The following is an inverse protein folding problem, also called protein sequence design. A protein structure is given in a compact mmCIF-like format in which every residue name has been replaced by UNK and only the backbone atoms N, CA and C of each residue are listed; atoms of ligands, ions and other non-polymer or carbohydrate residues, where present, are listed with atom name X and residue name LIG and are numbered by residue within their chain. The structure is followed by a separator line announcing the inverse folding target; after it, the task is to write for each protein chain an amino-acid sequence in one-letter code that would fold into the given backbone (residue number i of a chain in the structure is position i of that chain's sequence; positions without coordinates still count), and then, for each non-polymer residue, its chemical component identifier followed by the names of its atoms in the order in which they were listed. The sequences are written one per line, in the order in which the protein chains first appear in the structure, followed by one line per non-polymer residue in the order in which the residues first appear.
data_IF_485741438959
#
_entry.id   IF_485741438959
#
_cell.length_a   1.000
_cell.length_b   1.000
_cell.length_c   1.000
_cell.angle_alpha   90.00
_cell.angle_beta   90.00
_cell.angle_gamma   90.00
#
_symmetry.space_group_name_H-M   'P 1'
#
loop_
_entity.id
_entity.type
_entity.pdbx_description
1 polymer ?
#
# COMPACT_ATOMS: atom_id res chain seq x y z
N UNK A 1 -6.91 21.44 19.25
CA UNK A 1 -6.70 20.65 18.28
C UNK A 1 -7.52 21.53 17.52
N UNK A 2 -6.69 22.77 16.55
CA UNK A 2 -7.43 23.33 15.70
C UNK A 2 -6.55 23.40 14.42
N UNK A 3 -7.26 22.68 13.55
CA UNK A 3 -6.89 23.03 11.80
C UNK A 3 -5.60 22.18 11.20
N UNK A 4 -5.63 21.00 12.11
CA UNK A 4 -4.02 20.09 11.14
C UNK A 4 -5.15 19.49 9.59
N UNK A 5 -6.23 18.84 9.71
CA UNK A 5 -6.70 18.70 8.90
C UNK A 5 -6.54 19.05 7.81
N UNK A 6 -6.80 20.52 7.57
CA UNK A 6 -7.19 21.13 6.61
C UNK A 6 -5.78 22.49 6.12
N UNK A 7 -4.91 21.64 6.35
CA UNK A 7 -3.77 22.86 5.84
C UNK A 7 -3.58 22.33 3.93
N UNK A 8 -3.40 23.28 3.64
CA UNK A 8 -3.49 23.39 1.93
C UNK A 8 -2.65 22.21 1.44
N UNK A 9 -1.32 22.01 1.79
CA UNK A 9 -0.89 20.81 1.17
C UNK A 9 -0.91 19.49 1.76
N UNK A 10 -1.81 19.26 2.92
CA UNK A 10 -1.97 18.09 3.48
C UNK A 10 -3.31 17.46 2.32
N UNK A 11 -4.22 18.63 1.28
CA UNK A 11 -5.39 18.36 0.76
C UNK A 11 -4.80 17.53 -0.75
N UNK A 12 -3.53 18.94 -1.04
CA UNK A 12 -3.17 18.57 -2.54
C UNK A 12 -2.45 17.05 -2.58
N UNK A 13 -2.20 16.79 -1.16
CA UNK A 13 -1.14 14.84 -1.31
C UNK A 13 -2.33 14.04 -1.31
N UNK A 14 -2.97 14.40 -0.49
CA UNK A 14 -4.52 13.58 -0.32
C UNK A 14 -5.15 13.40 -1.34
N UNK A 15 -5.12 14.15 -2.60
CA UNK A 15 -6.00 14.22 -3.58
C UNK A 15 -5.09 14.04 -4.85
N UNK A 16 -3.41 13.68 -4.65
CA UNK A 16 -2.46 13.14 -5.73
C UNK A 16 -3.32 11.57 -5.16
N UNK A 17 -2.54 11.35 -3.97
CA UNK A 17 -3.02 10.16 -3.34
C UNK A 17 -4.33 9.09 -4.12
N UNK A 18 -5.53 9.83 -4.18
CA UNK A 18 -6.42 9.48 -3.95
C UNK A 18 -6.99 9.56 -6.08
N UNK A 19 -6.44 10.17 -6.57
CA UNK A 19 -6.31 10.63 -8.14
C UNK A 19 -5.37 9.26 -8.42
N UNK A 20 -3.88 8.85 -7.99
CA UNK A 20 -3.32 8.09 -8.19
C UNK A 20 -4.00 6.55 -7.93
N UNK A 21 -4.91 6.21 -7.24
CA UNK A 21 -5.53 4.64 -6.68
C UNK A 21 -7.03 5.02 -7.93
N UNK A 22 -7.56 5.97 -8.15
CA UNK A 22 -8.73 5.98 -8.92
C UNK A 22 -7.95 5.36 -10.40
N UNK A 23 -7.07 6.63 -10.83
CA UNK A 23 -6.29 6.07 -12.29
C UNK A 23 -6.14 4.57 -12.21
N UNK A 24 -5.38 4.15 -11.17
CA UNK A 24 -5.14 2.54 -10.86
C UNK A 24 -5.49 1.59 -11.39
N UNK A 25 -6.40 2.21 -10.15
CA UNK A 25 -7.20 0.84 -10.18
C UNK A 25 -8.68 0.76 -11.33
N UNK A 26 -8.65 1.95 -11.56
CA UNK A 26 -9.79 2.04 -12.69
C UNK A 26 -9.17 1.16 -14.03
N UNK A 27 -7.92 1.82 -14.13
CA UNK A 27 -7.38 1.43 -15.65
C UNK A 27 -7.06 -0.08 -15.18
N UNK A 28 -6.69 -0.73 -13.65
CA UNK A 28 -6.98 -2.17 -14.00
C UNK A 28 -8.38 -2.99 -14.24
N UNK A 29 -9.41 -2.48 -14.04
CA UNK A 29 -10.62 -2.66 -14.12
C UNK A 29 -11.32 -2.69 -15.60
N UNK A 30 -11.08 -1.54 -16.31
CA UNK A 30 -10.93 -1.33 -17.99
C UNK A 30 -10.14 -2.05 -18.34
N UNK A 31 -9.25 -2.73 -18.27
CA UNK A 31 -8.18 -3.21 -18.62
C UNK A 31 -8.80 -5.16 -18.84
N UNK A 32 -9.23 -5.44 -17.70
CA UNK A 32 -9.54 -7.05 -16.95
C UNK A 32 -11.32 -7.03 -17.82
N UNK A 33 -11.69 -6.17 -18.01
CA UNK A 33 -12.81 -6.26 -18.88
C UNK A 33 -12.63 -6.16 -20.31
N UNK A 34 -11.71 -5.47 -20.33
CA UNK A 34 -11.42 -5.54 -22.30
C UNK A 34 -10.81 -6.73 -22.52
N UNK A 35 -9.83 -7.12 -21.58
CA UNK A 35 -9.33 -8.64 -21.99
C UNK A 35 -10.44 -9.81 -21.79
N UNK A 36 -11.13 -9.21 -21.18
CA UNK A 36 -12.69 -10.43 -20.97
C UNK A 36 -13.15 -10.81 -22.28
N UNK A 37 -13.01 -10.41 -23.09
CA UNK A 37 -13.50 -10.10 -24.74
C UNK A 37 -11.93 -11.16 -25.57
N UNK A 38 -11.05 -11.48 -25.39
CA UNK A 38 -9.76 -11.88 -25.81
C UNK A 38 -9.26 -13.10 -25.26
N UNK A 39 -9.69 -13.60 -24.07
CA UNK A 39 -9.40 -14.76 -23.62
C UNK A 39 -10.32 -15.40 -22.34
N UNK A 40 -10.20 -16.46 -21.85
CA UNK A 40 -10.80 -16.79 -20.71
C UNK A 40 -10.52 -16.46 -19.38
N UNK A 41 -11.38 -16.74 -18.68
CA UNK A 41 -10.94 -15.86 -17.40
C UNK A 41 -9.39 -16.24 -16.27
N UNK A 42 -8.79 -17.31 -16.69
CA UNK A 42 -7.79 -18.03 -16.60
C UNK A 42 -6.78 -16.52 -17.31
N UNK A 43 -6.75 -16.82 -18.08
CA UNK A 43 -6.06 -16.10 -19.48
C UNK A 43 -6.02 -14.66 -18.32
N UNK A 44 -7.43 -14.22 -18.10
CA UNK A 44 -7.43 -12.59 -17.49
C UNK A 44 -6.43 -12.54 -16.38
N UNK A 45 -6.79 -13.22 -15.39
CA UNK A 45 -5.98 -13.23 -14.20
C UNK A 45 -4.18 -13.04 -14.45
N UNK A 46 -3.85 -14.09 -15.44
CA UNK A 46 -2.89 -13.80 -15.67
C UNK A 46 -2.29 -12.62 -16.73
N UNK A 47 -3.07 -12.06 -17.74
CA UNK A 47 -2.31 -11.09 -18.03
C UNK A 47 -2.74 -9.34 -16.86
N UNK A 48 -4.07 -9.82 -15.95
CA UNK A 48 -3.96 -8.86 -15.32
C UNK A 48 -2.67 -8.93 -14.19
N UNK A 49 -2.04 -9.77 -13.88
CA UNK A 49 -0.71 -10.52 -13.03
C UNK A 49 0.26 -9.38 -13.59
N UNK A 50 0.20 -9.61 -14.95
CA UNK A 50 1.27 -9.59 -15.84
C UNK A 50 1.51 -7.95 -15.95
N UNK A 51 0.43 -7.27 -15.97
CA UNK A 51 0.34 -5.75 -16.48
C UNK A 51 0.49 -5.07 -14.74
N UNK A 52 -0.05 -5.46 -13.75
CA UNK A 52 0.38 -5.31 -12.57
C UNK A 52 1.84 -5.10 -12.03
N UNK A 53 2.42 -6.61 -12.17
CA UNK A 53 4.15 -6.41 -12.29
C UNK A 53 4.82 -5.74 -13.16
N UNK A 54 4.38 -5.26 -14.27
CA UNK A 54 5.22 -4.48 -14.64
C UNK A 54 5.08 -3.28 -14.28
N UNK A 55 4.00 -2.74 -13.59
CA UNK A 55 4.40 -1.61 -12.92
C UNK A 55 5.71 -0.93 -11.66
N UNK A 56 5.63 -2.34 -11.29
CA UNK A 56 7.11 -2.70 -10.70
C UNK A 56 8.53 -1.81 -11.25
N UNK A 57 8.61 -2.13 -12.77
CA UNK A 57 9.34 -1.58 -13.48
C UNK A 57 9.39 -0.17 -13.07
N UNK A 58 8.22 0.79 -13.31
CA UNK A 58 7.92 2.06 -13.18
C UNK A 58 8.21 2.68 -11.58
N UNK A 59 7.95 2.09 -11.02
CA UNK A 59 8.03 2.41 -9.45
C UNK A 59 9.58 2.38 -8.95
N UNK A 60 10.56 0.77 -9.18
CA UNK A 60 12.54 1.39 -9.24
C UNK A 60 12.68 2.28 -10.20
N UNK A 61 11.87 2.27 -11.52
CA UNK A 61 12.64 3.19 -12.05
C UNK A 61 12.66 5.05 -12.30
N UNK A 62 11.71 5.48 -11.41
CA UNK A 62 11.75 6.47 -10.73
C UNK A 62 12.82 6.77 -10.14
N UNK A 63 13.08 6.15 -9.22
CA UNK A 63 14.22 6.38 -8.17
C UNK A 63 15.63 6.44 -8.96
N UNK A 64 15.82 5.75 -9.64
CA UNK A 64 17.02 6.02 -10.51
C UNK A 64 16.78 7.16 -11.62
N UNK A 65 15.71 7.43 -12.13
CA UNK A 65 15.81 8.73 -13.21
C UNK A 65 15.49 10.12 -12.47
N UNK A 66 15.11 10.15 -11.26
CA UNK A 66 14.74 11.74 -10.50
C UNK A 66 15.93 12.23 -10.03
N UNK A 67 16.59 11.74 -9.48
CA UNK A 67 18.07 12.40 -9.32
C UNK A 67 19.25 12.64 -10.69
N UNK A 68 18.88 12.30 -11.65
CA UNK A 68 19.86 11.95 -13.46
C UNK A 68 19.39 13.67 -14.02
N UNK A 69 17.57 13.34 -14.14
CA UNK A 69 17.23 14.06 -15.15
C UNK A 69 17.04 15.62 -14.25
N UNK A 70 17.04 16.33 -15.73
CA UNK A 70 17.36 18.25 -15.52
C UNK A 70 15.76 18.43 -15.70
N UNK A 71 15.30 19.42 -14.96
CA UNK A 71 14.18 19.61 -14.84
C UNK A 71 13.44 20.13 -15.66
N UNK A 72 13.86 20.81 -16.80
CA UNK A 72 13.25 20.47 -18.28
C UNK A 72 13.10 19.10 -18.88
N UNK A 73 13.64 17.86 -18.54
CA UNK A 73 13.47 16.76 -19.02
C UNK A 73 12.32 15.66 -18.42
N UNK A 74 12.08 16.60 -17.02
CA UNK A 74 11.49 15.82 -16.15
C UNK A 74 9.75 16.56 -16.79
N UNK A 75 9.66 17.96 -17.05
CA UNK A 75 8.55 17.79 -17.46
C UNK A 75 7.67 17.62 -19.01
N UNK A 76 9.15 17.81 -20.10
CA UNK A 76 8.62 16.69 -21.09
C UNK A 76 8.92 15.45 -20.90
N UNK A 77 9.62 14.75 -20.08
CA UNK A 77 8.90 13.42 -19.77
C UNK A 77 7.56 13.27 -19.16
N UNK A 78 7.06 13.62 -18.17
CA UNK A 78 5.71 13.49 -17.67
C UNK A 78 4.90 14.24 -18.96
N UNK A 79 4.91 15.31 -20.02
CA UNK A 79 4.23 15.44 -20.99
C UNK A 79 4.26 14.26 -21.90
N UNK A 80 4.92 13.80 -22.77
CA UNK A 80 4.79 12.55 -23.19
C UNK A 80 4.51 11.52 -22.43
N UNK A 81 4.59 11.42 -20.96
CA UNK A 81 4.09 10.18 -20.46
C UNK A 81 2.64 10.21 -20.28
N UNK A 82 1.58 11.29 -20.39
CA UNK A 82 0.20 11.72 -20.19
C UNK A 82 0.20 11.14 -21.61
N UNK A 83 0.91 11.78 -22.57
CA UNK A 83 0.24 11.16 -24.10
C UNK A 83 0.26 9.98 -24.21
N UNK A 84 1.54 9.25 -23.80
CA UNK A 84 1.58 7.58 -23.81
C UNK A 84 0.50 7.03 -22.87
N UNK A 85 -0.08 7.75 -22.09
CA UNK A 85 -1.22 7.29 -21.06
C UNK A 85 -2.25 6.57 -21.90
N UNK A 86 -2.59 8.06 -22.56
CA UNK A 86 -4.02 8.41 -23.41
C UNK A 86 -3.67 7.21 -24.48
N UNK A 87 -2.74 7.18 -25.19
CA UNK A 87 -2.80 6.33 -26.43
C UNK A 87 -3.31 4.98 -25.52
N UNK A 88 -2.02 4.80 -24.57
CA UNK A 88 -2.42 3.06 -24.26
C UNK A 88 -4.02 2.59 -23.45
N UNK A 89 -4.55 3.81 -22.91
CA UNK A 89 -5.92 3.56 -22.39
C UNK A 89 -7.24 3.40 -23.45
N UNK A 90 -6.79 4.11 -24.43
CA UNK A 90 -7.52 4.29 -26.05
C UNK A 90 -6.97 2.74 -26.48
N UNK A 91 -5.75 2.01 -26.38
CA UNK A 91 -5.92 0.89 -27.23
C UNK A 91 -6.04 -0.17 -26.56
N UNK A 92 -6.53 -0.10 -25.21
CA UNK A 92 -7.21 -1.37 -24.33
C UNK A 92 -8.53 -0.89 -24.52
N UNK A 93 -9.19 0.34 -24.54
CA UNK A 93 -10.74 0.50 -25.18
C UNK A 93 -10.87 -0.23 -26.31
N UNK A 94 -10.30 0.07 -27.62
CA UNK A 94 -10.63 -0.61 -28.55
C UNK A 94 -10.32 -2.07 -29.00
N UNK A 95 -9.44 -2.62 -27.87
CA UNK A 95 -9.14 -3.88 -27.51
C UNK A 95 -9.28 -5.00 -28.82
N UNK A 96 -8.56 -4.03 -29.90
CA UNK A 96 -8.30 -5.14 -30.89
C UNK A 96 -7.58 -6.35 -31.64
N UNK A 97 -6.92 -6.93 -30.75
CA UNK A 97 -5.95 -8.20 -30.56
C UNK A 97 -5.62 -8.22 -29.09
N UNK A 98 -5.14 -9.80 -28.41
CA UNK A 98 -4.94 -9.61 -27.15
C UNK A 98 -3.32 -9.35 -27.00
N UNK A 99 -2.71 -9.75 -27.80
CA UNK A 99 -1.33 -8.65 -27.69
C UNK A 99 -0.85 -7.32 -28.00
N UNK A 100 -2.14 -6.79 -28.50
CA UNK A 100 -1.83 -5.26 -28.64
C UNK A 100 -2.56 -4.58 -27.44
N UNK A 101 -3.55 -5.54 -26.63
CA UNK A 101 -4.25 -4.71 -25.78
C UNK A 101 -3.24 -5.35 -24.13
N UNK A 102 -2.43 -6.34 -24.22
CA UNK A 102 -1.58 -6.75 -23.04
C UNK A 102 -0.31 -5.59 -23.45
N UNK A 103 0.35 -5.38 -24.33
CA UNK A 103 1.43 -4.81 -24.73
C UNK A 103 0.70 -3.22 -24.40
N UNK A 104 -0.12 -2.31 -24.54
CA UNK A 104 -0.54 -1.16 -24.22
C UNK A 104 -0.56 -1.54 -22.21
N UNK A 105 -1.56 -2.41 -22.21
CA UNK A 105 -1.25 -2.51 -20.59
C UNK A 105 -0.35 -2.53 -19.42
N UNK A 106 0.71 -3.48 -20.26
CA UNK A 106 2.26 -2.71 -19.64
C UNK A 106 2.94 -2.08 -19.76
N UNK A 107 2.26 -1.21 -20.89
CA UNK A 107 3.36 -0.03 -21.01
C UNK A 107 2.66 0.91 -20.33
N UNK A 108 1.07 0.96 -19.75
CA UNK A 108 0.53 2.00 -18.88
C UNK A 108 0.53 2.08 -17.77
N UNK A 109 1.64 0.46 -17.41
CA UNK A 109 1.48 0.22 -15.75
C UNK A 109 2.68 0.58 -15.32
N UNK A 110 3.31 0.84 -16.26
CA UNK A 110 4.79 1.05 -16.06
C UNK A 110 4.72 2.70 -15.92
N UNK A 111 3.74 2.93 -16.64
CA UNK A 111 4.12 4.65 -16.28
C UNK A 111 3.37 5.18 -15.00
N UNK A 112 2.43 4.51 -14.50
CA UNK A 112 1.64 4.04 -13.29
C UNK A 112 2.31 3.73 -12.49
N UNK A 113 3.27 2.82 -12.41
CA UNK A 113 4.33 2.56 -11.75
C UNK A 113 5.14 4.03 -11.44
N UNK A 114 5.91 4.44 -12.42
CA UNK A 114 6.67 6.04 -12.01
C UNK A 114 5.89 6.96 -11.58
N UNK A 115 4.55 7.42 -11.94
CA UNK A 115 3.38 8.32 -11.30
C UNK A 115 3.24 8.14 -9.75
N UNK A 116 2.86 6.55 -9.42
CA UNK A 116 3.02 6.28 -8.13
C UNK A 116 3.85 6.24 -7.33
N UNK A 117 5.13 6.17 -7.81
CA UNK A 117 6.98 5.99 -7.00
C UNK A 117 6.91 7.88 -6.83
N UNK A 118 6.44 8.38 -7.50
CA UNK A 118 6.57 10.04 -7.62
C UNK A 118 5.73 10.57 -6.58
N UNK A 119 4.31 10.04 -6.05
CA UNK A 119 3.22 10.47 -5.39
C UNK A 119 3.51 9.71 -4.19
N UNK A 120 4.21 8.74 -3.87
CA UNK A 120 4.42 8.53 -2.15
C UNK A 120 5.63 9.33 -1.99
N UNK A 121 6.65 9.22 -2.99
CA UNK A 121 7.71 10.30 -2.24
C UNK A 121 7.29 11.22 -2.25
N UNK A 122 6.73 12.29 -2.52
CA UNK A 122 6.34 13.64 -2.42
C UNK A 122 5.32 13.39 -0.88
N UNK A 123 4.58 12.35 -0.96
CA UNK A 123 4.05 12.05 0.69
C UNK A 123 5.27 12.03 1.64
N UNK A 124 6.18 11.07 1.42
CA UNK A 124 7.21 10.74 2.13
C UNK A 124 8.10 12.41 2.50
N UNK A 125 8.18 13.05 1.95
CA UNK A 125 8.98 14.13 2.23
C UNK A 125 8.41 15.34 2.70
N UNK A 126 6.75 15.40 2.86
CA UNK A 126 6.18 15.58 3.08
C UNK A 126 5.32 15.54 4.67
N UNK A 127 4.81 14.08 4.62
CA UNK A 127 3.88 13.64 6.07
C UNK A 127 5.15 12.25 6.34
N UNK A 128 5.73 11.94 5.62
CA UNK A 128 6.59 10.74 6.42
C UNK A 128 6.70 10.44 8.01
N UNK A 129 6.60 12.13 8.69
CA UNK A 129 7.11 11.53 10.04
C UNK A 129 5.79 12.48 10.58
N UNK A 130 4.82 12.69 10.41
CA UNK A 130 3.13 13.29 11.19
C UNK A 130 2.70 12.19 11.66
N UNK A 131 1.81 12.50 12.82
CA UNK A 131 0.67 11.43 13.54
C UNK A 131 0.04 11.10 12.63
N UNK A 132 -0.67 11.24 11.78
CA UNK A 132 -1.80 11.52 10.95
C UNK A 132 -1.62 11.09 9.41
N UNK A 133 -0.22 9.70 9.34
CA UNK A 133 -0.17 9.64 8.24
C UNK A 133 -0.97 8.77 7.50
N UNK A 134 -1.24 7.68 8.17
CA UNK A 134 -1.89 6.58 8.01
C UNK A 134 -3.57 6.78 7.80
N UNK A 135 -3.83 8.19 8.36
CA UNK A 135 -5.34 8.76 8.20
C UNK A 135 -5.43 9.56 7.11
N UNK A 136 -4.23 10.31 6.30
CA UNK A 136 -3.88 10.39 4.94
C UNK A 136 -3.85 10.12 3.72
N UNK A 137 -3.05 8.70 4.07
CA UNK A 137 -3.21 7.54 3.10
C UNK A 137 -4.18 6.70 3.11
N UNK A 138 -5.34 6.34 4.21
CA UNK A 138 -6.25 5.58 4.11
C UNK A 138 -7.97 6.50 3.39
N UNK A 139 -8.03 7.82 3.92
CA UNK A 139 -8.76 8.73 3.71
C UNK A 139 -8.46 8.59 1.74
N UNK A 140 -7.24 9.17 1.23
CA UNK A 140 -6.98 8.90 0.15
C UNK A 140 -7.22 7.72 -0.92
N UNK A 141 -6.91 6.49 -0.29
CA UNK A 141 -7.36 5.33 -0.48
C UNK A 141 -9.11 5.06 -0.82
N UNK A 142 -9.68 5.52 0.12
CA UNK A 142 -10.68 5.41 0.49
C UNK A 142 -11.48 6.54 -1.08
N UNK A 143 -11.26 7.09 -1.17
CA UNK A 143 -12.05 8.97 -1.97
C UNK A 143 -11.28 8.08 -3.68
N UNK A 144 -10.44 7.27 -3.85
CA UNK A 144 -9.68 6.95 -5.10
C UNK A 144 -10.96 5.95 -5.17
N UNK A 145 -11.38 4.98 -4.70
CA UNK A 145 -12.35 3.66 -4.35
C UNK A 145 -13.43 4.35 -4.49
N UNK A 146 -13.91 4.79 -3.87
CA UNK A 146 -15.47 5.74 -4.60
C UNK A 146 -15.49 6.66 -6.03
N UNK A 147 -14.66 7.13 -5.88
CA UNK A 147 -14.58 7.55 -7.42
C UNK A 147 -15.01 6.21 -8.66
N UNK A 148 -14.00 5.40 -8.23
CA UNK A 148 -13.69 4.00 -9.15
C UNK A 148 -14.92 3.74 -9.11
N UNK A 149 -15.90 3.57 -7.70
CA UNK A 149 -17.34 2.95 -7.61
C UNK A 149 -18.68 3.65 -8.39
N UNK A 150 -18.48 5.32 -8.39
CA UNK A 150 -19.55 6.41 -9.00
C UNK A 150 -19.36 5.82 -10.61
N UNK A 151 -17.53 5.85 -10.94
CA UNK A 151 -18.02 5.66 -12.65
C UNK A 151 -18.45 4.24 -13.10
N UNK A 152 -17.97 3.46 -12.51
CA UNK A 152 -18.26 1.76 -12.60
C UNK A 152 -20.03 1.69 -12.71
N UNK A 153 -20.56 2.66 -12.20
CA UNK A 153 -22.24 2.62 -11.95
C UNK A 153 -22.82 3.76 -12.59
N UNK A 154 -21.80 4.45 -13.18
CA UNK A 154 -22.98 5.63 -13.85
C UNK A 154 -22.27 6.00 -15.15
N UNK A 155 -21.13 5.03 -15.28
CA UNK A 155 -20.68 5.27 -16.85
C UNK A 155 -20.32 3.94 -17.43
N UNK A 156 -21.35 3.49 -18.77
CA UNK A 156 -21.49 2.17 -18.95
C UNK A 156 -20.48 2.05 -20.17
N UNK A 157 -19.78 3.34 -20.38
CA UNK A 157 -19.33 2.82 -22.15
C UNK A 157 -17.48 3.20 -21.65
N UNK A 158 -17.04 2.08 -22.08
CA UNK A 158 -15.45 1.81 -22.02
C UNK A 158 -14.47 3.39 -22.52
N UNK A 159 -15.07 3.74 -23.64
CA UNK A 159 -14.18 4.87 -24.16
C UNK A 159 -14.31 6.18 -23.38
N UNK A 160 -15.77 6.33 -22.82
CA UNK A 160 -16.32 7.47 -21.78
C UNK A 160 -15.43 7.12 -20.60
N UNK A 161 -15.01 6.10 -20.17
CA UNK A 161 -13.92 5.75 -19.16
C UNK A 161 -12.57 5.95 -19.07
N UNK A 162 -12.36 5.38 -20.47
CA UNK A 162 -10.75 5.49 -20.67
C UNK A 162 -10.39 6.88 -21.11
N UNK A 163 -11.54 7.91 -21.69
CA UNK A 163 -11.36 9.75 -21.31
C UNK A 163 -11.34 9.81 -20.12
N UNK A 164 -12.08 9.47 -19.05
CA UNK A 164 -11.58 10.24 -17.74
C UNK A 164 -10.82 9.52 -17.34
N UNK A 165 -10.35 8.60 -17.19
CA UNK A 165 -8.97 7.93 -16.73
C UNK A 165 -7.74 8.94 -17.45
N UNK A 166 -7.64 9.17 -18.46
CA UNK A 166 -6.81 10.08 -19.05
C UNK A 166 -7.11 11.15 -18.42
N UNK A 167 -7.70 12.15 -18.50
CA UNK A 167 -7.83 13.38 -17.76
C UNK A 167 -7.66 13.35 -16.18
N UNK A 168 -8.16 11.91 -16.05
CA UNK A 168 -7.69 12.34 -14.19
C UNK A 168 -5.92 12.04 -14.41
N UNK A 169 -5.65 10.86 -15.12
CA UNK A 169 -4.04 11.00 -15.15
C UNK A 169 -3.38 12.45 -15.13
N UNK A 170 -4.02 13.08 -16.67
CA UNK A 170 -3.24 14.54 -16.60
C UNK A 170 -3.35 15.31 -15.26
N UNK A 171 -4.45 15.34 -14.52
CA UNK A 171 -4.73 15.86 -13.42
C UNK A 171 -3.47 15.43 -12.41
N UNK A 172 -3.60 14.09 -12.06
CA UNK A 172 -2.51 14.06 -11.35
C UNK A 172 -1.10 14.00 -11.86
N UNK A 173 -0.62 14.14 -12.67
CA UNK A 173 0.48 14.98 -13.39
C UNK A 173 0.76 16.60 -13.03
N UNK A 174 -0.34 17.16 -13.17
CA UNK A 174 -0.45 18.60 -13.06
C UNK A 174 -0.35 18.68 -11.54
N UNK A 175 -1.02 18.05 -10.72
CA UNK A 175 -0.89 18.23 -9.18
C UNK A 175 0.88 17.72 -8.83
N UNK A 176 1.20 16.74 -9.45
CA UNK A 176 2.58 16.42 -8.99
C UNK A 176 3.88 17.06 -9.35
N UNK A 177 3.49 17.90 -10.35
CA UNK A 177 4.81 18.72 -11.39
C UNK A 177 4.70 20.58 -10.59
N UNK A 178 3.51 20.70 -9.85
CA UNK A 178 3.25 22.12 -9.63
C UNK A 178 4.51 22.34 -8.56
N UNK A 179 4.65 21.70 -7.45
CA UNK A 179 5.54 22.62 -6.33
C UNK A 179 6.86 21.07 -6.64
N UNK A 180 7.91 22.08 -6.59
CA UNK A 180 9.70 21.71 -5.95
C UNK A 180 9.55 21.04 -4.70
N UNK A 181 10.09 20.08 -4.95
CA UNK A 181 10.17 19.71 -3.28
C UNK A 181 11.60 20.06 -2.94
N UNK A 182 11.33 21.26 -1.73
CA UNK A 182 12.41 22.11 -1.09
C UNK A 182 13.28 20.90 -0.55
N UNK A 183 14.77 20.92 -1.25
CA UNK A 183 15.29 19.56 -1.05
C UNK A 183 15.92 20.19 1.17
N UNK A 184 15.00 21.10 1.59
CA UNK A 184 15.55 21.55 3.16
C UNK A 184 14.26 21.40 4.22
N UNK A 185 13.15 20.16 3.21
CA UNK A 185 12.42 19.78 4.18
C UNK A 185 13.15 18.06 4.88
N UNK A 186 13.98 17.63 3.82
CA UNK A 186 14.38 15.88 4.36
C UNK A 186 15.71 16.01 5.32
N UNK A 187 16.40 17.62 5.55
CA UNK A 187 17.80 17.60 6.15
C UNK A 187 16.27 17.56 7.67
N UNK A 188 15.43 18.84 7.79
CA UNK A 188 14.64 19.51 9.00
C UNK A 188 13.89 18.31 9.50
N UNK A 189 13.27 17.28 8.37
CA UNK A 189 12.93 15.60 9.45
C UNK A 189 13.56 14.68 10.04
N UNK A 190 15.04 14.79 8.99
CA UNK A 190 15.94 13.81 10.53
C UNK A 190 16.43 14.44 11.66
N UNK A 191 15.85 15.77 11.80
CA UNK A 191 16.34 15.98 13.16
C UNK A 191 15.58 16.63 14.49
N UNK A 192 13.96 16.02 13.66
CA UNK A 192 12.97 16.85 14.79
C UNK A 192 12.12 15.30 14.61
N UNK A 193 12.76 13.91 14.67
CA UNK A 193 12.08 12.71 14.58
C UNK A 193 12.92 11.80 15.89
N UNK A 194 12.63 10.87 16.09
CA UNK A 194 12.94 10.24 17.10
C UNK A 194 13.79 8.85 16.23
N UNK A 195 14.93 8.71 16.14
CA UNK A 195 15.15 8.05 15.43
C UNK A 195 14.98 6.70 15.50
N UNK A 196 14.94 5.90 14.40
CA UNK A 196 14.43 4.34 14.24
C UNK A 196 16.15 3.53 14.45
N UNK A 197 16.13 2.58 15.19
CA UNK A 197 17.14 1.76 15.69
C UNK A 197 17.97 1.54 14.52
N UNK A 198 17.25 0.86 13.48
CA UNK A 198 17.86 0.21 12.59
C UNK A 198 16.74 0.16 11.82
N UNK A 199 16.92 1.74 10.58
CA UNK A 199 15.73 1.86 9.70
C UNK A 199 16.11 0.81 8.26
N UNK A 200 17.26 0.31 8.24
CA UNK A 200 17.09 -0.82 6.26
C UNK A 200 16.61 -1.72 7.09
N UNK A 201 17.27 -2.29 8.75
CA UNK A 201 16.42 -3.67 8.53
C UNK A 201 15.35 -3.35 8.92
N UNK A 202 13.98 -2.55 9.11
CA UNK A 202 12.95 -2.63 9.29
C UNK A 202 12.58 -2.53 7.93
N UNK A 203 12.92 -1.71 7.11
CA UNK A 203 12.90 -1.48 5.56
C UNK A 203 12.44 -2.62 4.74
N UNK A 204 13.56 -3.66 5.26
CA UNK A 204 13.96 -4.87 4.55
C UNK A 204 12.73 -5.83 5.14
N UNK A 205 13.00 -5.39 6.49
CA UNK A 205 11.74 -7.08 7.08
C UNK A 205 10.42 -6.30 6.96
N UNK A 206 10.41 -5.24 6.32
CA UNK A 206 8.73 -4.76 5.76
C UNK A 206 8.39 -5.16 4.42
N UNK A 207 9.22 -5.06 3.85
CA UNK A 207 9.51 -5.84 2.25
C UNK A 207 8.81 -7.13 2.70
N UNK A 208 9.78 -8.29 3.53
CA UNK A 208 9.38 -9.36 3.11
C UNK A 208 8.04 -9.79 3.85
N UNK A 209 7.67 -8.72 4.64
CA UNK A 209 6.57 -9.18 5.31
C UNK A 209 5.11 -8.56 4.01
N UNK A 210 5.47 -8.03 3.26
CA UNK A 210 4.47 -7.48 2.29
C UNK A 210 4.84 -8.02 1.46
N UNK A 211 5.73 -8.82 0.96
CA UNK A 211 5.59 -9.50 0.06
C UNK A 211 5.07 -11.26 0.42
N UNK A 212 4.97 -11.70 1.68
CA UNK A 212 4.37 -12.72 2.40
C UNK A 212 2.91 -12.83 2.13
N UNK A 213 2.62 -11.57 2.50
CA UNK A 213 1.00 -11.04 2.81
C UNK A 213 0.50 -10.90 1.46
N UNK A 214 1.04 -10.49 0.56
CA UNK A 214 0.93 -10.52 -1.03
C UNK A 214 0.81 -12.03 -0.91
N UNK A 215 1.59 -12.96 -0.65
CA UNK A 215 0.70 -14.32 -1.05
C UNK A 215 -0.51 -15.29 -0.65
N UNK A 216 -0.93 -14.70 0.43
CA UNK A 216 -2.37 -14.64 0.80
C UNK A 216 -3.74 -13.51 0.05
N UNK A 217 -3.00 -12.34 -0.12
CA UNK A 217 -4.27 -11.21 -0.26
C UNK A 217 -4.32 -11.47 -2.34
N UNK A 218 -2.79 -11.81 -3.05
CA UNK A 218 -2.94 -12.08 -4.43
C UNK A 218 -3.77 -13.78 -4.51
N UNK A 219 -3.91 -14.42 -3.73
CA UNK A 219 -4.36 -15.64 -4.03
C UNK A 219 -5.95 -15.28 -4.16
N UNK A 220 -6.21 -14.65 -2.57
CA UNK A 220 -8.14 -14.27 -2.73
C UNK A 220 -8.31 -13.22 -3.79
N UNK A 221 -7.31 -12.69 -4.12
CA UNK A 221 -7.54 -11.26 -5.57
C UNK A 221 -7.47 -12.23 -6.60
N UNK A 222 -6.89 -13.07 -7.06
CA UNK A 222 -7.07 -13.89 -7.86
C UNK A 222 -8.46 -15.15 -7.97
N UNK A 223 -8.74 -15.58 -7.00
CA UNK A 223 -10.11 -16.47 -6.95
C UNK A 223 -11.56 -15.35 -7.39
N UNK A 224 -11.53 -14.00 -6.86
CA UNK A 224 -12.14 -12.80 -6.72
C UNK A 224 -12.26 -12.50 -8.69
N UNK A 225 -11.17 -11.82 -9.12
CA UNK A 225 -10.74 -12.11 -10.21
C UNK A 225 -11.43 -13.18 -11.41
N UNK A 226 -11.07 -14.67 -11.05
CA UNK A 226 -11.58 -15.36 -11.60
C UNK A 226 -13.25 -15.57 -12.01
N UNK A 227 -13.59 -14.84 -10.18
CA UNK A 227 -15.16 -14.68 -10.75
C UNK A 227 -15.97 -13.56 -11.12
N UNK A 228 -15.14 -12.80 -11.20
CA UNK A 228 -15.52 -11.31 -12.22
C UNK A 228 -15.87 -11.84 -13.80
N UNK A 229 -14.07 -12.44 -14.44
CA UNK A 229 -14.08 -12.72 -15.45
C UNK A 229 -15.09 -13.99 -15.73
N UNK A 230 -15.26 -14.66 -15.06
CA UNK A 230 -16.63 -15.38 -15.37
C UNK A 230 -18.30 -15.40 -15.36
N UNK A 231 -17.74 -13.62 -15.48
CA UNK A 231 -19.46 -13.36 -15.32
C UNK A 231 -20.33 -13.67 -13.53
N UNK A 232 -19.50 -14.19 -12.65
CA UNK A 232 -20.36 -14.66 -11.42
C UNK A 232 -20.85 -13.43 -10.67
N UNK A 233 -20.35 -12.26 -10.81
CA UNK A 233 -19.71 -11.21 -9.95
C UNK A 233 -19.16 -10.10 -10.50
N UNK A 234 -19.92 -8.57 -10.40
CA UNK A 234 -19.22 -7.77 -11.08
C UNK A 234 -18.44 -7.03 -9.55
N UNK A 235 -17.52 -7.09 -9.73
CA UNK A 235 -16.14 -6.01 -8.59
C UNK A 235 -16.29 -4.58 -8.66
N UNK A 236 -16.83 -4.29 -9.69
CA UNK A 236 -16.92 -2.82 -9.80
C UNK A 236 -17.94 -2.12 -8.54
N UNK A 237 -19.06 -3.01 -8.17
CA UNK A 237 -20.02 -2.36 -7.44
C UNK A 237 -19.88 -2.27 -6.22
N UNK A 238 -20.61 -2.96 -5.27
CA UNK A 238 -20.79 -3.04 -3.53
C UNK A 238 -19.20 -3.70 -3.07
N UNK A 239 -18.65 -4.18 -3.73
CA UNK A 239 -17.11 -4.61 -3.02
C UNK A 239 -16.67 -3.50 -3.25
N UNK A 240 -16.31 -2.77 -4.33
CA UNK A 240 -15.49 -1.40 -3.83
C UNK A 240 -15.83 -0.67 -2.60
N UNK A 241 -17.17 -0.38 -2.22
CA UNK A 241 -17.58 0.39 -1.18
C UNK A 241 -16.79 -0.28 -0.12
N UNK A 242 -16.74 -1.90 0.18
CA UNK A 242 -16.09 -2.16 1.36
C UNK A 242 -14.86 -1.94 1.53
N UNK A 243 -14.07 -1.80 0.13
CA UNK A 243 -13.07 -1.85 0.09
C UNK A 243 -12.68 0.04 0.39
N UNK A 244 -13.27 0.36 -0.04
CA UNK A 244 -13.18 2.38 0.33
C UNK A 244 -13.56 2.13 2.55
N UNK A 245 -14.35 1.53 2.63
CA UNK A 245 -14.83 2.12 4.40
C UNK A 245 -13.82 1.02 4.72
N UNK A 246 -12.88 0.06 4.43
CA UNK A 246 -11.74 -0.93 5.09
C UNK A 246 -10.64 0.56 5.14
N UNK A 247 -10.29 1.28 4.00
CA UNK A 247 -9.18 1.98 3.77
C UNK A 247 -9.40 3.16 5.10
N UNK A 248 -10.53 3.62 5.20
CA UNK A 248 -10.89 4.78 5.82
C UNK A 248 -10.73 4.58 7.16
N UNK A 249 -11.40 2.91 7.60
CA UNK A 249 -11.05 2.49 8.78
C UNK A 249 -9.32 2.14 9.06
N UNK A 250 -9.02 1.50 8.54
CA UNK A 250 -7.34 1.20 8.94
C UNK A 250 -6.39 2.71 8.87
N UNK A 251 -6.64 3.35 8.25
CA UNK A 251 -6.50 4.68 8.35
C UNK A 251 -6.26 5.40 9.92
N UNK A 252 -7.62 5.24 10.33
CA UNK A 252 -7.97 5.94 11.79
C UNK A 252 -7.48 5.05 12.69
N UNK A 253 -7.51 3.53 12.57
CA UNK A 253 -7.05 2.51 13.77
C UNK A 253 -5.47 2.43 13.38
N UNK A 254 -4.60 2.86 12.42
CA UNK A 254 -3.05 2.64 12.10
C UNK A 254 -2.42 3.84 12.88
N UNK A 255 -3.09 4.98 12.98
CA UNK A 255 -2.39 6.38 13.78
C UNK A 255 -2.84 6.20 15.11
N UNK A 256 -4.03 5.52 15.41
CA UNK A 256 -4.32 5.39 17.17
C UNK A 256 -3.12 5.23 18.04
N UNK A 257 -3.07 5.47 18.74
CA UNK A 257 -2.36 5.71 19.68
C UNK A 257 -1.00 5.68 19.03
N UNK A 258 -0.50 6.83 18.25
CA UNK A 258 0.57 7.32 18.07
C UNK A 258 1.31 5.93 16.90
N UNK A 259 0.12 5.37 16.54
CA UNK A 259 0.88 3.92 15.51
C UNK A 259 1.39 2.73 16.39
N UNK A 260 1.14 2.73 17.90
CA UNK A 260 1.37 1.48 18.30
C UNK A 260 0.64 0.65 18.03
N UNK A 261 -0.61 0.07 17.90
CA UNK A 261 -1.09 -0.46 17.79
C UNK A 261 -1.03 -1.47 16.27
N UNK A 262 -0.58 -0.69 15.08
CA UNK A 262 -0.68 -1.11 13.80
C UNK A 262 -0.34 -2.28 13.35
N UNK A 263 1.00 -3.08 13.64
CA UNK A 263 1.31 -4.41 13.50
C UNK A 263 0.35 -5.51 14.39
N UNK A 264 0.14 -5.28 15.63
CA UNK A 264 -1.07 -5.92 16.12
C UNK A 264 -2.31 -6.10 15.43
N UNK A 265 -2.89 -4.95 14.96
CA UNK A 265 -3.78 -4.80 14.03
C UNK A 265 -3.57 -5.20 13.34
N UNK A 266 -2.44 -5.27 11.89
CA UNK A 266 -2.51 -6.10 10.77
C UNK A 266 -2.07 -7.46 11.31
N UNK A 267 -1.63 -7.98 12.16
CA UNK A 267 -1.53 -9.49 12.44
C UNK A 267 -3.48 -10.19 12.71
N UNK A 268 -3.93 -9.29 13.26
CA UNK A 268 -5.19 -9.91 14.13
C UNK A 268 -5.75 -10.05 12.20
N UNK A 269 -5.92 -9.00 11.23
CA UNK A 269 -6.21 -8.82 9.45
C UNK A 269 -5.80 -10.30 8.98
N UNK A 270 -4.48 -10.34 9.22
CA UNK A 270 -4.00 -11.50 8.75
C UNK A 270 -4.38 -12.91 8.85
N UNK A 271 -4.35 -12.65 10.44
CA UNK A 271 -5.18 -14.01 10.74
C UNK A 271 -6.53 -14.19 10.28
N UNK A 272 -7.64 -13.52 10.37
CA UNK A 272 -9.11 -13.38 9.48
C UNK A 272 -8.95 -13.64 8.10
N UNK A 273 -7.84 -13.52 7.90
CA UNK A 273 -8.09 -13.74 5.82
C UNK A 273 -7.82 -14.70 5.90
N UNK A 274 -6.91 -15.22 6.88
CA UNK A 274 -5.98 -17.03 6.85
C UNK A 274 -7.55 -17.82 6.99
N UNK A 275 -7.73 -17.41 8.37
CA UNK A 275 -9.68 -18.14 8.73
C UNK A 275 -10.41 -18.10 7.29
N UNK A 276 -10.65 -16.77 6.92
CA UNK A 276 -11.82 -16.85 5.56
C UNK A 276 -11.18 -17.93 4.71
N UNK A 277 -9.99 -18.18 4.41
CA UNK A 277 -9.37 -19.00 3.23
C UNK A 277 -9.79 -20.51 3.37
N UNK A 278 -9.68 -21.02 5.07
CA UNK A 278 -9.82 -21.94 5.54
C UNK A 278 -10.99 -22.19 5.45
N UNK A 279 -12.08 -21.37 5.94
CA UNK A 279 -13.54 -21.33 5.60
C UNK A 279 -14.04 -21.55 4.15
N UNK A 280 -13.74 -20.90 3.07
CA UNK A 280 -14.10 -21.54 1.99
C UNK A 280 -13.86 -22.60 1.03
N UNK A 281 -12.83 -23.09 1.58
CA UNK A 281 -12.25 -23.85 1.03
C UNK A 281 -12.58 -25.33 1.52
N UNK A 282 -13.04 -25.12 2.82
CA UNK A 282 -14.29 -26.15 3.82
C UNK A 282 -15.47 -25.99 3.06
N UNK A 283 -15.83 -25.31 2.11
CA UNK A 283 -17.23 -25.79 1.36
C UNK A 283 -18.10 -24.01 2.27
N UNK A 284 -17.52 -23.25 3.03
CA UNK A 284 -18.12 -22.36 3.68
C UNK A 284 -18.87 -20.96 2.64
N UNK A 285 -19.41 -20.50 2.83
CA UNK A 285 -20.25 -19.33 2.12
C UNK A 285 -19.15 -18.21 1.70
N UNK A 286 -19.15 -18.70 -0.15
CA UNK A 286 -17.91 -17.49 -0.83
C UNK A 286 -18.52 -15.90 -0.63
N UNK A 287 -19.61 -15.69 -0.28
CA UNK A 287 -19.81 -14.11 0.09
C UNK A 287 -19.40 -14.03 1.05
N UNK A 288 -19.55 -14.57 2.32
CA UNK A 288 -18.80 -13.86 3.60
C UNK A 288 -17.32 -13.91 3.69
N UNK A 289 -16.57 -15.09 2.70
CA UNK A 289 -15.17 -15.24 2.19
C UNK A 289 -14.93 -13.44 1.20
N UNK A 290 -15.76 -13.02 0.57
CA UNK A 290 -15.17 -11.92 -0.38
C UNK A 290 -15.48 -10.53 0.45
N UNK A 291 -16.49 -10.66 1.19
CA UNK A 291 -16.19 -9.47 2.26
C UNK A 291 -15.41 -9.63 3.37
N UNK A 292 -15.20 -10.62 3.97
CA UNK A 292 -13.73 -10.51 4.62
C UNK A 292 -12.47 -10.28 3.99
N UNK A 293 -12.49 -10.62 2.62
CA UNK A 293 -11.14 -10.69 1.60
C UNK A 293 -11.52 -8.63 1.64
N UNK A 294 -12.06 -7.89 0.84
CA UNK A 294 -12.40 -6.68 0.73
C UNK A 294 -11.88 -5.83 1.58
N UNK A 295 -12.43 -6.17 3.34
CA UNK A 295 -12.09 -5.64 5.00
C UNK A 295 -10.38 -5.90 4.74
N UNK A 296 -10.00 -6.97 4.83
CA UNK A 296 -8.72 -6.82 5.19
C UNK A 296 -7.88 -6.43 4.01
N UNK A 297 -8.20 -6.47 2.57
CA UNK A 297 -7.52 -5.61 1.79
C UNK A 297 -6.72 -4.42 1.74
N UNK A 298 -8.06 -3.75 2.19
CA UNK A 298 -7.85 -2.11 2.33
C UNK A 298 -6.80 -2.01 3.76
N UNK A 299 -7.08 -2.50 4.46
CA UNK A 299 -5.90 -2.45 5.78
C UNK A 299 -4.50 -3.02 5.13
N UNK A 300 -4.32 -4.30 4.53
CA UNK A 300 -2.83 -4.01 3.95
C UNK A 300 -2.60 -2.95 3.11
N UNK A 301 -3.14 -2.57 2.04
CA UNK A 301 -2.79 -1.56 0.88
C UNK A 301 -2.32 -0.56 1.89
N UNK A 302 -2.90 0.32 3.04
CA UNK A 302 -2.69 1.73 3.87
C UNK A 302 -1.66 0.89 4.58
N UNK A 303 -1.46 -0.50 5.39
CA UNK A 303 -0.23 -1.24 5.84
C UNK A 303 1.09 -0.44 4.96
N UNK A 304 1.25 -1.58 4.09
CA UNK A 304 2.45 -1.19 3.21
C UNK A 304 2.80 0.19 2.50
N UNK A 305 1.61 1.27 2.29
CA UNK A 305 1.87 2.40 2.02
C UNK A 305 2.49 3.15 2.85
N UNK A 306 1.63 3.16 3.99
CA UNK A 306 2.22 4.15 5.06
C UNK A 306 3.25 3.21 6.03
N UNK A 307 3.88 2.46 5.66
CA UNK A 307 4.88 1.41 6.54
C UNK A 307 6.68 2.50 5.83
N UNK A 308 5.88 1.91 4.25
CA UNK A 308 6.95 2.26 3.29
C UNK A 308 7.28 4.11 2.84
N UNK A 309 6.62 5.10 3.39
CA UNK A 309 6.34 6.50 3.35
C UNK A 309 7.14 6.57 4.43
N UNK A 310 6.37 6.02 5.77
CA UNK A 310 7.25 7.19 6.91
C UNK A 310 8.73 6.44 7.02
N UNK A 311 9.21 4.58 6.31
CA UNK A 311 10.18 4.42 6.26
C UNK A 311 11.65 5.64 5.22
N UNK A 312 10.83 5.66 4.08
CA UNK A 312 11.53 6.34 3.38
C UNK A 312 12.29 7.45 4.04
N UNK A 313 11.93 8.16 4.99
CA UNK A 313 12.34 9.37 5.73
C UNK A 313 13.10 9.08 6.21
N UNK A 314 14.29 7.96 6.68
CA UNK A 314 14.99 7.55 7.43
C UNK A 314 16.16 7.52 5.95
N UNK A 315 15.95 6.88 5.14
CA UNK A 315 16.55 6.37 3.87
C UNK A 315 17.34 7.66 3.06
N UNK A 316 18.47 7.06 2.48
CA UNK A 316 19.87 7.97 1.67
C UNK A 316 18.82 8.23 0.67
N UNK A 317 17.92 7.02 -0.07
CA UNK A 317 17.26 7.52 -1.46
C UNK A 317 15.64 7.33 -0.88
N UNK A 318 15.13 8.15 -0.68
CA UNK A 318 13.43 7.99 0.03
C UNK A 318 12.65 7.47 -1.39
N UNK A 319 13.09 8.19 -2.63
CA UNK A 319 12.67 8.17 -3.82
C UNK A 319 12.25 6.39 -4.39
N UNK A 320 13.10 5.96 -4.08
CA UNK A 320 12.74 4.26 -3.90
C UNK A 320 12.37 3.60 -2.99
N UNK A 321 12.00 4.22 -1.77
CA UNK A 321 11.47 3.27 -0.46
C UNK A 321 10.43 3.99 -0.51
N UNK A 322 9.84 4.58 -0.83
CA UNK A 322 8.96 5.36 -0.53
C UNK A 322 7.32 4.52 -1.30
N UNK A 323 7.45 4.22 -2.85
CA UNK A 323 6.89 3.04 -3.30
C UNK A 323 7.10 1.90 -3.20
N UNK A 324 8.24 1.40 -2.60
CA UNK A 324 8.59 0.41 -2.76
C UNK A 324 7.47 -1.06 -1.97
N UNK A 325 6.39 -0.51 -0.95
CA UNK A 325 5.42 -1.48 -0.98
C UNK A 325 4.19 -1.87 -1.84
N UNK A 326 4.11 -0.77 -2.86
CA UNK A 326 3.14 -1.26 -3.97
C UNK A 326 4.24 -1.83 -4.93
N UNK A 327 5.61 -1.60 -5.01
CA UNK A 327 6.08 -2.41 -6.07
C UNK A 327 5.99 -3.71 -5.70
N UNK A 328 6.78 -3.77 -4.44
CA UNK A 328 6.99 -5.55 -3.91
C UNK A 328 5.90 -6.38 -4.31
N UNK A 329 4.39 -5.84 -3.56
CA UNK A 329 3.28 -6.34 -3.97
C UNK A 329 2.43 -6.79 -5.13
N UNK A 330 3.16 -5.15 -6.12
CA UNK A 330 2.78 -5.96 -7.24
C UNK A 330 3.66 -6.59 -8.12
N UNK A 331 4.38 -6.85 -7.99
CA UNK A 331 5.86 -7.90 -8.56
C UNK A 331 5.29 -9.26 -7.96
N UNK A 332 5.18 -9.53 -6.44
CA UNK A 332 4.65 -10.96 -5.94
C UNK A 332 3.31 -11.25 -6.63
N UNK A 333 2.33 -10.33 -7.24
CA UNK A 333 1.74 -10.98 -8.06
C UNK A 333 1.67 -11.52 -8.82
N UNK A 334 2.65 -11.00 -9.47
CA UNK A 334 3.59 -12.08 -10.69
C UNK A 334 3.57 -13.53 -10.70
N UNK A 335 4.41 -13.36 -9.79
CA UNK A 335 5.03 -14.79 -8.81
C UNK A 335 4.04 -15.93 -8.32
N UNK A 336 3.15 -15.19 -8.05
CA UNK A 336 2.22 -15.92 -7.41
C UNK A 336 1.07 -16.03 -8.52
N UNK A 337 0.67 -15.22 -9.11
CA UNK A 337 -0.28 -15.69 -10.22
C UNK A 337 -0.68 -17.21 -10.78
N UNK A 338 0.29 -17.43 -11.59
CA UNK A 338 0.27 -18.83 -11.85
C UNK A 338 0.17 -19.85 -11.27
N UNK A 339 0.87 -19.76 -9.95
CA UNK A 339 0.75 -20.82 -8.99
C UNK A 339 -0.93 -20.77 -8.02
N UNK A 340 -0.72 -19.27 -7.77
CA UNK A 340 -2.35 -19.28 -7.16
C UNK A 340 -3.30 -20.00 -7.86
N UNK A 341 -3.88 -19.38 -9.52
CA UNK A 341 -4.61 -20.31 -10.17
C UNK A 341 -4.71 -21.35 -10.25
N UNK A 342 -3.41 -22.57 -10.17
CA UNK A 342 -3.05 -23.51 -10.60
C UNK A 342 -3.68 -24.32 -9.09
N UNK A 343 -3.49 -23.75 -8.11
CA UNK A 343 -3.57 -24.20 -6.60
C UNK A 343 -5.27 -24.06 -6.73
N UNK A 344 -5.82 -22.97 -6.96
CA UNK A 344 -7.61 -22.67 -7.16
C UNK A 344 -8.16 -24.03 -7.89
N UNK A 345 -7.53 -24.10 -9.00
CA UNK A 345 -8.55 -25.00 -10.36
C UNK A 345 -8.02 -26.37 -9.70
N UNK A 346 -6.73 -26.72 -8.65
CA UNK A 346 -6.78 -28.12 -8.17
C UNK A 346 -7.71 -29.04 -7.33
N UNK A 347 -8.56 -27.40 -6.52
CA UNK A 347 -9.53 -28.36 -5.58
C UNK A 347 -8.68 -29.03 -4.71
N UNK A 348 -7.65 -28.62 -4.39
CA UNK A 348 -7.16 -29.81 -3.34
C UNK A 348 -6.89 -28.86 -2.01
N UNK A 349 -8.12 -28.98 -1.39
CA UNK A 349 -8.48 -28.53 -0.03
C UNK A 349 -7.26 -28.76 1.30
N UNK A 350 -6.82 -30.06 1.40
CA UNK A 350 -5.22 -29.92 2.21
C UNK A 350 -3.92 -29.35 1.83
N UNK A 351 -4.12 -29.12 0.28
CA UNK A 351 -2.93 -28.47 -0.18
C UNK A 351 -3.25 -26.87 0.35
N UNK A 352 -4.14 -26.21 0.19
CA UNK A 352 -4.09 -25.08 0.31
C UNK A 352 -4.35 -24.54 2.13
N UNK A 353 -4.82 -25.75 2.95
CA UNK A 353 -4.92 -25.56 3.98
C UNK A 353 -3.62 -25.62 4.72
N UNK A 354 -2.59 -26.43 4.37
CA UNK A 354 -1.20 -26.66 4.46
C UNK A 354 -0.64 -25.29 4.48
N UNK A 355 -0.99 -24.87 3.19
CA UNK A 355 -0.18 -23.32 2.48
C UNK A 355 -0.84 -22.28 2.98
N UNK A 356 -1.73 -22.54 3.44
CA UNK A 356 -2.01 -21.26 4.27
C UNK A 356 -1.97 -20.60 5.52
N UNK A 357 -1.61 -22.06 6.59
CA UNK A 357 -1.46 -22.13 7.90
C UNK A 357 0.19 -21.97 7.81
N UNK A 358 0.92 -22.44 7.04
CA UNK A 358 2.20 -22.11 6.83
C UNK A 358 2.70 -20.89 6.48
N UNK A 359 2.01 -19.82 5.66
CA UNK A 359 2.49 -18.79 5.15
C UNK A 359 2.04 -18.22 6.70
N UNK A 360 0.66 -18.22 7.22
CA UNK A 360 0.40 -17.30 8.50
C UNK A 360 1.37 -17.31 9.62
N UNK A 361 2.08 -18.77 9.18
CA UNK A 361 3.37 -18.92 10.65
C UNK A 361 4.13 -17.73 10.27
N UNK A 362 4.87 -17.79 8.67
CA UNK A 362 6.07 -17.23 8.31
C UNK A 362 5.39 -15.20 8.57
N UNK A 363 4.18 -15.08 8.00
CA UNK A 363 4.36 -14.06 8.24
C UNK A 363 4.08 -13.30 9.87
N UNK A 364 3.98 -14.42 11.12
CA UNK A 364 3.48 -13.73 12.20
C UNK A 364 4.98 -13.45 12.55
N UNK A 365 5.96 -14.02 12.38
CA UNK A 365 7.37 -14.18 12.51
C UNK A 365 7.56 -13.30 11.74
N UNK A 366 7.11 -12.90 10.59
CA UNK A 366 8.09 -11.34 10.11
C UNK A 366 7.79 -10.34 10.85
N UNK A 367 6.05 -10.33 11.07
CA UNK A 367 5.65 -8.83 11.60
C UNK A 367 6.25 -8.79 12.84
N UNK A 368 6.61 -9.89 13.89
CA UNK A 368 7.23 -9.48 15.18
C UNK A 368 8.78 -8.93 15.05
N UNK A 369 9.68 -9.76 13.85
CA UNK A 369 10.51 -9.10 13.87
C UNK A 369 10.79 -7.62 13.38
N UNK A 370 9.39 -7.27 12.70
CA UNK A 370 9.49 -6.16 11.82
C UNK A 370 9.19 -5.21 12.89
N UNK A 371 7.97 -5.49 13.75
CA UNK A 371 8.14 -4.86 15.37
C UNK A 371 9.23 -4.51 16.20
N UNK A 372 10.01 -5.30 16.25
CA UNK A 372 11.33 -5.02 17.11
C UNK A 372 11.81 -3.80 16.32
N UNK A 373 12.68 -4.56 14.85
CA UNK A 373 13.32 -3.70 14.13
C UNK A 373 12.91 -2.05 13.87
N UNK A 374 11.93 -2.01 13.94
CA UNK A 374 11.19 -0.92 13.78
C UNK A 374 10.75 -0.17 15.01
N UNK A 375 11.51 -0.15 15.99
CA UNK A 375 11.15 0.31 17.06
C UNK A 375 11.70 1.73 17.32
N UNK A 376 11.79 2.85 17.84
CA UNK A 376 12.38 4.10 18.08
C UNK A 376 13.03 3.95 19.70
N UNK A 377 14.47 4.76 19.70
CA UNK A 377 14.83 4.72 21.09
C UNK A 377 14.45 5.48 22.53
N UNK A 378 13.51 5.86 21.74
CA UNK A 378 12.41 6.55 22.90
C UNK A 378 11.22 5.53 23.39
N UNK A 379 11.26 4.38 22.23
CA UNK A 379 10.19 2.99 22.69
C UNK A 379 10.64 2.06 23.47
N UNK A 380 11.93 2.61 24.07
CA UNK A 380 12.30 1.29 25.17
C UNK A 380 11.41 1.70 25.90
N UNK A 381 10.96 0.04 26.36
CA UNK A 381 10.04 -0.37 27.40
C UNK A 381 9.74 0.69 28.65
N UNK A 382 8.50 1.05 28.70
CA UNK A 382 8.10 2.32 29.72
C UNK A 382 8.54 1.96 31.22
N UNK A 383 8.98 0.45 30.85
CA UNK A 383 9.63 -0.38 32.19
C UNK A 383 11.19 0.21 32.48
N UNK A 384 12.09 0.28 31.89
CA UNK A 384 13.30 0.77 31.37
C UNK A 384 13.49 2.37 31.81
N UNK A 385 12.78 3.29 31.19
CA UNK A 385 12.11 4.30 31.30
C UNK A 385 11.72 5.27 33.30
N UNK A 386 10.32 4.09 33.34
CA UNK A 386 10.21 4.16 34.80
C UNK A 386 10.98 3.62 35.85
N UNK A 387 11.82 2.68 35.71
CA UNK A 387 12.89 2.14 36.59
C UNK A 387 13.98 3.31 36.17
N UNK A 388 14.64 3.82 35.30
CA UNK A 388 15.24 4.89 35.62
C UNK A 388 14.64 6.18 36.05
N UNK A 389 13.89 6.64 36.16
CA UNK A 389 12.93 7.67 36.75
C UNK A 389 12.88 7.70 37.65
N UNK A 390 12.71 6.10 38.83
CA UNK A 390 12.42 5.53 39.92
C UNK A 390 14.00 5.94 40.29
N UNK A 391 14.69 5.57 39.81
CA UNK A 391 15.92 5.42 40.24
C UNK A 391 16.82 7.07 40.07
N UNK A 392 16.40 7.66 39.18
CA UNK A 392 16.77 9.01 39.54
C UNK A 392 15.48 9.89 40.35
N UNK A 393 14.73 9.69 40.93
CA UNK A 393 13.91 9.98 41.74
C UNK A 393 14.47 9.70 43.52
N UNK A 394 14.46 7.96 43.26
CA UNK A 394 15.22 7.56 44.36
C UNK A 394 16.61 8.28 44.95
N UNK A 395 17.83 8.24 44.07
CA UNK A 395 19.16 9.29 44.11
C UNK A 395 18.88 10.55 44.39
N UNK A 396 18.06 11.21 44.18
CA UNK A 396 17.61 13.00 44.39
C UNK A 396 17.04 13.12 45.49
N UNK A 397 16.14 12.17 46.10
CA UNK A 397 15.36 11.80 47.53
C UNK A 397 16.78 11.52 48.49
N UNK A 398 17.55 10.32 48.45
CA UNK A 398 18.28 9.92 49.22
C UNK A 398 19.29 11.05 49.40
N UNK A 399 19.64 12.04 48.12
CA UNK A 399 20.78 12.90 48.76
C UNK A 399 20.35 14.24 49.23
N UNK A 400 18.88 14.68 49.06
CA UNK A 400 18.15 15.92 49.29
C UNK A 400 17.93 15.26 51.42
N UNK A 401 17.83 14.07 51.75
CA UNK A 401 17.94 13.82 52.78
C UNK A 401 19.06 12.71 53.75
N UNK A 402 20.25 13.35 52.89
CA UNK A 402 21.64 12.49 53.27
C UNK A 402 21.69 11.55 53.57
N UNK A 403 20.62 10.45 53.01
CA UNK A 403 20.46 8.78 53.72
C UNK A 403 21.67 8.00 53.56
N UNK A 404 22.12 7.48 54.08
CA UNK A 404 23.23 6.48 54.71
C UNK A 404 22.86 5.75 53.71
N UNK A 405 24.23 4.61 53.16
CA UNK A 405 24.18 3.41 52.34
C UNK A 405 22.96 2.52 52.71
N UNK A 406 23.17 2.48 54.23
CA UNK A 406 22.15 1.40 54.46
C UNK A 406 20.82 1.66 55.04
N UNK A 407 20.11 2.86 54.84
CA UNK A 407 18.54 3.46 55.23
C UNK A 407 18.49 3.22 53.46
N UNK A 408 19.24 3.64 52.59
CA UNK A 408 19.01 3.38 51.14
C UNK A 408 18.95 1.90 50.66
N UNK A 409 19.32 0.82 51.43
CA UNK A 409 19.42 -0.43 51.01
C UNK A 409 18.33 -0.80 51.67
N UNK A 410 17.60 0.06 52.91
CA UNK A 410 16.41 -0.78 53.30
C UNK A 410 14.89 -0.41 52.57
N UNK A 411 15.08 1.38 52.06
CA UNK A 411 14.05 1.87 50.85
C UNK A 411 14.19 1.50 49.64
N UNK A 412 15.26 0.69 49.00
CA UNK A 412 14.99 0.00 47.82
C UNK A 412 14.31 -1.37 48.21
#
# INVERSE_FOLDING_TARGET
MKNIFWKRERIEIMTALALFNYVFLGAEYLFDNMMAFQTDSGGVVLAQSYVLGSSTVGFLLFGVLDGKMRERAKKAGSAGAGVLAAVCLWMIQVHQSYGSTLAAGLILYVLLGIAGSLVHYRAACRYGMEEHLAETVGVSYAIGLFLQFLENNLIHNAAVEAVILTVAFWALLFLVEKRKVAGSLMERNLYESDPIRHPYAAAVTLIFTVALMTCIFATLDNAVTLGHAGGSMDIGQWPRLILAVSGLVSGVLFDYGKGRYRNLIMYCVTLLSTVCILVIVSGGSFLLGLIVFYLSAGFFVVFFSTGCVRLAGYMRVPQFWAGMGRAVNNLCAILIGSFSVALIRSGDSTKIMIASIGLFVLISIAIYIYTVMGQTEVELPDQERKQKEEQDYFSAFADTYALTEREQEVLK
#
